data_IF_914744247844
#
_entry.id   IF_914744247844
#
_cell.length_a   1.000
_cell.length_b   1.000
_cell.length_c   1.000
_cell.angle_alpha   90.00
_cell.angle_beta   90.00
_cell.angle_gamma   90.00
#
_symmetry.space_group_name_H-M   'P 1'
#
loop_
_entity.id
_entity.type
_entity.pdbx_description
1 polymer ?
#
# COMPACT_ATOMS: atom_id res chain seq x y z
N UNK A 1 -20.42 -18.98 -17.59
CA UNK A 1 -21.91 -20.39 -17.72
C UNK A 1 -21.98 -20.87 -16.47
N UNK A 2 -22.78 -20.69 -15.59
CA UNK A 2 -23.28 -21.12 -14.78
C UNK A 2 -23.64 -22.70 -14.72
N UNK A 3 -22.69 -23.94 -14.74
CA UNK A 3 -23.25 -25.35 -15.07
C UNK A 3 -24.45 -25.33 -13.82
N UNK A 4 -25.60 -25.60 -13.57
CA UNK A 4 -26.52 -26.14 -12.90
C UNK A 4 -26.65 -27.11 -12.72
N UNK A 5 -25.99 -27.59 -11.92
CA UNK A 5 -25.63 -29.09 -11.47
C UNK A 5 -26.69 -29.74 -10.29
N UNK A 6 -27.18 -30.84 -11.15
CA UNK A 6 -28.31 -31.73 -10.76
C UNK A 6 -27.94 -32.00 -9.22
N UNK A 7 -29.39 -32.20 -8.51
CA UNK A 7 -29.40 -32.21 -7.19
C UNK A 7 -29.23 -33.37 -6.32
N UNK A 8 -28.55 -34.48 -6.74
CA UNK A 8 -28.37 -35.56 -6.26
C UNK A 8 -26.77 -36.08 -6.80
N UNK A 9 -25.95 -34.61 -6.10
CA UNK A 9 -24.01 -35.17 -6.43
C UNK A 9 -23.90 -36.45 -4.85
N UNK A 10 -23.29 -37.32 -5.11
CA UNK A 10 -22.11 -37.73 -4.01
C UNK A 10 -21.68 -36.98 -3.16
N UNK A 11 -21.52 -37.33 -1.57
CA UNK A 11 -21.07 -36.38 -1.01
C UNK A 11 -20.00 -36.01 -1.34
N UNK A 12 -18.69 -36.77 -1.45
CA UNK A 12 -17.44 -36.73 -2.21
C UNK A 12 -17.36 -35.71 -3.37
N UNK A 13 -18.55 -35.76 -4.14
CA UNK A 13 -18.11 -35.35 -5.50
C UNK A 13 -18.63 -33.50 -5.09
N UNK A 14 -19.74 -33.80 -4.04
CA UNK A 14 -19.81 -31.91 -3.67
C UNK A 14 -18.52 -31.61 -2.88
N UNK A 15 -17.87 -32.08 -1.74
CA UNK A 15 -16.67 -31.90 -1.16
C UNK A 15 -15.23 -31.63 -2.36
N UNK A 16 -15.63 -32.33 -3.09
CA UNK A 16 -14.26 -32.14 -4.14
C UNK A 16 -14.69 -30.90 -4.70
N UNK A 17 -15.74 -30.08 -5.07
CA UNK A 17 -16.34 -29.33 -5.71
C UNK A 17 -16.41 -27.89 -4.57
N UNK A 18 -16.22 -28.25 -3.09
CA UNK A 18 -16.22 -27.31 -2.56
C UNK A 18 -14.67 -26.99 -2.19
N UNK A 19 -13.54 -27.17 -2.39
CA UNK A 19 -12.29 -27.45 -2.14
C UNK A 19 -11.47 -27.08 -3.48
N UNK A 20 -12.16 -27.86 -4.82
CA UNK A 20 -11.55 -26.59 -5.85
C UNK A 20 -12.63 -25.66 -6.04
N UNK A 21 -13.27 -24.90 -5.52
CA UNK A 21 -13.76 -23.66 -5.29
C UNK A 21 -13.08 -22.92 -4.89
N UNK A 22 -12.96 -23.41 -3.49
CA UNK A 22 -12.12 -22.39 -2.19
C UNK A 22 -10.48 -22.29 -2.87
N UNK A 23 -9.95 -23.37 -3.31
CA UNK A 23 -8.32 -23.25 -4.34
C UNK A 23 -8.30 -22.03 -5.26
N UNK A 24 -9.42 -22.26 -6.14
CA UNK A 24 -9.71 -21.20 -7.25
C UNK A 24 -9.73 -19.43 -6.71
N UNK A 25 -10.46 -19.40 -5.31
CA UNK A 25 -10.71 -18.25 -5.12
C UNK A 25 -9.72 -17.87 -4.38
N UNK A 26 -8.93 -18.66 -3.83
CA UNK A 26 -7.46 -18.42 -2.81
C UNK A 26 -6.52 -18.38 -4.06
N UNK A 27 -6.52 -18.49 -5.25
CA UNK A 27 -5.63 -18.18 -6.01
C UNK A 27 -5.89 -17.21 -7.06
N UNK A 28 -7.39 -16.39 -7.21
CA UNK A 28 -7.97 -15.31 -7.52
C UNK A 28 -7.40 -14.80 -6.93
N UNK A 29 -7.50 -14.75 -5.37
CA UNK A 29 -7.06 -13.47 -4.34
C UNK A 29 -5.95 -12.60 -4.23
N UNK A 30 -4.98 -14.13 -4.73
CA UNK A 30 -3.61 -13.59 -4.83
C UNK A 30 -3.12 -12.82 -5.67
N UNK A 31 -3.34 -13.46 -6.93
CA UNK A 31 -3.51 -12.69 -8.05
C UNK A 31 -4.08 -11.20 -8.12
N UNK A 32 -4.89 -10.92 -7.60
CA UNK A 32 -5.42 -9.65 -7.44
C UNK A 32 -4.53 -8.76 -6.37
N UNK A 33 -3.99 -9.95 -5.15
CA UNK A 33 -2.87 -9.00 -4.33
C UNK A 33 -1.91 -8.47 -5.49
N UNK A 34 -1.35 -9.41 -5.94
CA UNK A 34 -0.25 -9.29 -6.39
C UNK A 34 -0.42 -7.75 -7.57
N UNK A 35 -1.54 -7.87 -8.21
CA UNK A 35 -1.53 -6.68 -9.01
C UNK A 35 -1.49 -5.77 -8.11
N UNK A 36 -2.60 -5.31 -7.43
CA UNK A 36 -2.71 -4.68 -6.29
C UNK A 36 -1.45 -3.62 -5.70
N UNK A 37 -0.17 -4.91 -5.61
CA UNK A 37 1.06 -4.48 -5.08
C UNK A 37 1.91 -3.49 -6.03
N UNK A 38 1.48 -4.19 -7.72
CA UNK A 38 2.16 -3.33 -8.63
C UNK A 38 1.77 -1.90 -8.88
N UNK A 39 0.25 -2.17 -8.45
CA UNK A 39 -0.66 -0.40 -8.88
C UNK A 39 0.34 0.09 -7.82
N UNK A 40 0.89 0.11 -6.20
CA UNK A 40 1.10 0.65 -5.39
C UNK A 40 2.86 1.14 -5.38
N UNK A 41 3.66 -0.07 -6.11
CA UNK A 41 4.89 0.23 -6.49
C UNK A 41 5.33 1.28 -7.48
N UNK A 42 3.73 1.18 -8.82
CA UNK A 42 3.91 2.61 -9.31
C UNK A 42 3.53 3.72 -9.32
N UNK A 43 2.64 4.31 -7.87
CA UNK A 43 2.68 5.26 -7.52
C UNK A 43 3.86 5.87 -6.81
N UNK A 44 5.24 5.01 -6.14
CA UNK A 44 6.27 5.17 -5.63
C UNK A 44 6.80 5.71 -7.03
N UNK A 45 6.64 4.90 -8.16
CA UNK A 45 7.39 5.06 -9.39
C UNK A 45 7.31 6.44 -9.84
N UNK A 46 6.03 7.11 -10.15
CA UNK A 46 5.19 8.16 -10.67
C UNK A 46 5.65 9.09 -9.44
N UNK A 47 5.80 8.67 -7.91
CA UNK A 47 6.16 9.51 -7.39
C UNK A 47 7.34 10.62 -7.40
N UNK A 48 7.69 10.39 -8.28
CA UNK A 48 8.85 11.76 -8.68
C UNK A 48 8.31 12.85 -9.18
N UNK A 49 7.13 12.75 -9.88
CA UNK A 49 6.17 13.92 -10.43
C UNK A 49 4.73 14.73 -9.34
N UNK A 50 4.71 13.42 -8.23
CA UNK A 50 3.78 13.76 -6.78
C UNK A 50 4.26 14.39 -5.82
N UNK A 51 3.79 15.56 -5.18
CA UNK A 51 4.33 16.59 -4.35
C UNK A 51 4.58 15.85 -2.99
N UNK A 52 5.77 16.21 -2.48
CA UNK A 52 5.99 15.64 -0.99
C UNK A 52 4.94 15.31 0.10
N UNK A 53 3.91 15.98 -0.04
CA UNK A 53 2.90 15.70 0.38
C UNK A 53 2.13 14.84 0.36
N UNK A 54 2.11 14.47 -1.07
CA UNK A 54 0.98 13.43 -2.04
C UNK A 54 1.95 12.23 -0.92
N UNK A 55 3.28 12.25 -1.80
CA UNK A 55 4.43 10.90 -0.84
C UNK A 55 4.01 10.66 0.81
N UNK A 56 4.27 11.92 1.41
CA UNK A 56 3.81 11.39 2.75
C UNK A 56 2.55 10.87 3.30
N UNK A 57 1.71 11.20 2.67
CA UNK A 57 0.07 10.88 3.19
C UNK A 57 0.37 9.40 2.22
N UNK A 58 0.47 8.86 1.16
CA UNK A 58 1.01 7.45 0.85
C UNK A 58 1.70 6.41 1.64
N UNK A 59 2.82 6.92 2.53
CA UNK A 59 3.75 6.47 3.45
C UNK A 59 2.76 6.29 4.83
N UNK A 60 2.23 7.16 5.19
CA UNK A 60 0.94 6.83 6.49
C UNK A 60 0.01 6.05 6.22
N UNK A 61 -0.41 5.79 4.73
CA UNK A 61 -1.49 5.27 4.64
C UNK A 61 -1.21 4.11 4.74
N UNK A 62 0.33 3.41 4.18
CA UNK A 62 0.71 2.36 4.20
C UNK A 62 0.76 1.79 5.31
N UNK A 63 1.74 2.68 6.24
CA UNK A 63 1.82 1.88 7.61
C UNK A 63 0.70 1.61 8.71
N UNK A 64 -0.66 2.43 8.37
CA UNK A 64 -1.70 2.68 8.82
C UNK A 64 -2.42 1.21 8.68
N UNK A 65 -2.22 0.97 7.38
CA UNK A 65 -2.54 -0.55 6.58
C UNK A 65 -1.99 -1.60 7.04
N UNK A 66 -0.88 -1.16 7.70
CA UNK A 66 0.22 -2.52 8.29
C UNK A 66 1.15 -3.51 6.93
N UNK A 67 0.64 -2.59 5.92
CA UNK A 67 1.40 -3.41 4.54
C UNK A 67 2.67 -2.81 4.28
N UNK A 68 3.16 -1.93 4.80
CA UNK A 68 4.57 -0.94 4.61
C UNK A 68 5.59 -2.10 4.39
N UNK A 69 5.77 -2.85 5.17
CA UNK A 69 6.99 -4.18 4.92
C UNK A 69 6.85 -4.40 3.54
N UNK A 70 6.16 -4.80 3.01
CA UNK A 70 5.98 -5.10 1.23
C UNK A 70 6.54 -3.98 0.95
N UNK A 71 6.75 -2.91 0.77
CA UNK A 71 7.27 -1.06 -0.01
C UNK A 71 8.51 -1.04 0.79
N UNK A 72 9.22 -1.65 1.55
CA UNK A 72 10.26 -0.80 2.09
C UNK A 72 11.59 -0.12 1.83
N UNK A 73 11.86 -0.61 0.62
CA UNK A 73 12.85 0.56 -0.22
C UNK A 73 11.83 1.70 -1.05
N UNK A 74 11.08 1.22 -1.26
CA UNK A 74 10.24 2.41 -2.11
C UNK A 74 9.67 3.05 -1.14
N UNK A 75 9.50 2.94 -0.04
CA UNK A 75 9.39 3.72 1.60
C UNK A 75 10.86 4.53 1.42
N UNK A 76 11.89 4.14 1.60
CA UNK A 76 13.13 4.53 2.06
C UNK A 76 13.44 5.37 1.09
N UNK A 77 13.39 5.16 -0.39
CA UNK A 77 13.90 6.00 -1.28
C UNK A 77 12.96 7.23 -1.58
N UNK A 78 11.37 6.90 -1.31
CA UNK A 78 10.72 8.22 -1.53
C UNK A 78 10.81 8.97 0.45
N UNK A 79 11.09 8.53 1.17
CA UNK A 79 11.96 8.99 2.77
C UNK A 79 12.73 10.50 2.60
N UNK A 80 13.92 9.55 1.44
CA UNK A 80 15.32 10.31 0.88
C UNK A 80 15.17 11.32 0.09
N UNK A 81 14.16 11.39 -0.83
CA UNK A 81 13.51 12.47 -1.36
C UNK A 81 12.76 13.63 -0.56
N UNK A 82 11.97 13.24 0.07
CA UNK A 82 11.12 14.57 0.62
C UNK A 82 11.87 15.12 1.66
N UNK A 83 12.86 14.33 2.09
CA UNK A 83 14.06 14.79 3.13
C UNK A 83 14.82 15.66 2.34
N UNK A 84 15.44 15.81 1.35
CA UNK A 84 15.99 17.07 0.75
C UNK A 84 15.15 18.02 -0.13
N UNK A 85 13.60 17.57 -0.27
CA UNK A 85 13.03 18.95 -0.81
C UNK A 85 12.04 19.56 0.43
N UNK A 86 12.51 20.76 -0.02
CA UNK A 86 11.59 21.72 1.05
C UNK A 86 10.27 21.90 0.42
N UNK A 87 9.36 21.92 1.28
CA UNK A 87 7.88 21.85 1.11
C UNK A 87 7.45 23.53 0.99
N UNK A 88 6.88 23.66 -0.14
CA UNK A 88 6.18 24.73 -0.30
C UNK A 88 4.85 24.81 0.64
N UNK A 89 5.04 25.92 1.26
CA UNK A 89 4.15 26.17 2.38
C UNK A 89 2.94 27.58 1.70
N UNK A 90 1.89 26.84 1.66
CA UNK A 90 0.57 27.82 1.71
C UNK A 90 -0.75 27.63 2.23
N UNK A 91 -0.67 26.85 3.03
CA UNK A 91 -2.14 26.42 3.12
C UNK A 91 -2.39 25.86 4.89
N UNK A 92 -4.02 25.82 5.59
CA UNK A 92 -3.77 25.13 6.89
C UNK A 92 -3.47 23.44 6.68
N UNK A 93 -3.50 22.75 6.01
CA UNK A 93 -2.97 21.28 5.72
C UNK A 93 -1.65 21.28 5.95
N UNK A 94 -0.58 22.71 5.83
CA UNK A 94 0.65 22.40 5.94
C UNK A 94 1.27 22.21 7.79
N UNK A 95 0.18 22.12 8.52
CA UNK A 95 0.65 22.15 9.91
C UNK A 95 0.68 20.41 10.16
N UNK A 96 -0.28 19.77 10.11
CA UNK A 96 -0.66 18.29 9.64
C UNK A 96 0.50 17.96 8.88
N UNK A 97 0.67 18.54 7.76
CA UNK A 97 1.88 17.41 6.81
C UNK A 97 3.31 17.51 7.63
N UNK A 98 3.26 19.02 8.33
CA UNK A 98 4.84 19.39 8.63
C UNK A 98 5.18 18.40 9.63
N UNK A 99 3.92 18.19 10.14
CA UNK A 99 4.12 16.94 11.52
C UNK A 99 4.23 15.85 10.98
N UNK A 100 3.26 15.59 9.96
CA UNK A 100 3.38 13.79 9.36
C UNK A 100 4.80 13.57 9.20
N UNK A 101 5.17 14.63 8.45
CA UNK A 101 6.49 14.69 7.33
C UNK A 101 8.06 14.53 8.91
N UNK A 102 7.72 15.23 9.60
CA UNK A 102 8.77 14.99 10.92
C UNK A 102 8.39 13.64 11.50
N UNK A 103 7.59 13.38 11.88
CA UNK A 103 7.03 12.22 12.67
C UNK A 103 7.79 10.61 11.75
N UNK A 104 7.55 11.16 10.56
CA UNK A 104 7.70 9.69 9.26
C UNK A 104 9.27 9.43 9.11
N UNK A 105 10.05 10.50 8.95
CA UNK A 105 11.26 10.87 8.56
C UNK A 105 11.96 10.87 10.21
N UNK A 106 11.65 11.07 11.63
CA UNK A 106 12.21 10.24 12.63
C UNK A 106 11.91 8.96 12.80
N UNK A 107 10.63 8.58 12.53
CA UNK A 107 10.59 7.04 12.77
C UNK A 107 11.14 5.97 12.09
N UNK A 108 11.81 6.97 10.66
CA UNK A 108 12.35 5.82 10.12
C UNK A 108 14.13 6.43 10.31
N UNK A 109 14.54 6.68 11.06
CA UNK A 109 15.67 6.79 11.29
C UNK A 109 16.33 8.43 10.76
N UNK A 110 16.08 8.96 9.68
CA UNK A 110 16.32 10.18 9.38
C UNK A 110 16.32 11.36 10.66
N UNK A 111 17.33 12.22 10.42
CA UNK A 111 17.67 13.35 11.20
C UNK A 111 17.12 14.42 10.50
N UNK A 112 15.86 14.77 11.44
CA UNK A 112 15.76 16.25 11.17
C UNK A 112 15.99 17.20 12.21
N UNK A 113 16.18 18.34 11.84
CA UNK A 113 16.76 19.88 12.52
C UNK A 113 15.30 20.18 13.54
N UNK A 114 14.90 20.26 14.34
CA UNK A 114 13.63 20.83 15.07
C UNK A 114 14.21 22.65 14.83
N UNK A 115 13.97 22.79 14.07
CA UNK A 115 14.47 24.54 14.03
C UNK A 115 13.36 25.06 13.84
N UNK A 116 13.59 26.46 15.53
CA UNK A 116 12.91 27.15 16.36
C UNK A 116 12.14 28.32 15.41
#
# INVERSE_FOLDING_TARGET
MAFCLPLTLPEWQKVNCYYVNKQRSEEWMRERADQLKGEVQRMFELGNDMSAGDTVRLVDTLEHLGIDKHFLKEIDAALSRIHGEELEYGSSDDLHMVALRFCLLRQHGFWVQVTS
#
